data_IF_731437375799
#
_entry.id   IF_731437375799
#
_cell.length_a   1.000
_cell.length_b   1.000
_cell.length_c   1.000
_cell.angle_alpha   90.00
_cell.angle_beta   90.00
_cell.angle_gamma   90.00
#
_symmetry.space_group_name_H-M   'P 1'
#
loop_
_entity.id
_entity.type
_entity.pdbx_description
1 polymer ?
#
# COMPACT_ATOMS: atom_id res chain seq x y z
N UNK A 1 3.50 -19.85 19.64
CA UNK A 1 4.58 -19.42 18.19
C UNK A 1 3.50 -17.93 17.50
N UNK A 2 3.93 -16.69 17.28
CA UNK A 2 3.77 -16.12 16.39
C UNK A 2 4.27 -15.46 15.26
N UNK A 3 4.34 -16.32 14.09
CA UNK A 3 4.48 -16.02 12.90
C UNK A 3 4.48 -14.81 12.04
N UNK A 4 4.05 -13.89 11.88
CA UNK A 4 3.66 -13.47 10.74
C UNK A 4 1.89 -13.72 10.34
N UNK A 5 0.97 -13.17 9.30
CA UNK A 5 -0.04 -13.13 8.80
C UNK A 5 0.42 -12.80 7.37
N UNK A 6 -1.33 -12.53 6.85
CA UNK A 6 -1.59 -12.50 5.52
C UNK A 6 -3.04 -11.82 5.19
N UNK A 7 -3.03 -10.88 6.75
CA UNK A 7 -4.64 -10.46 7.08
C UNK A 7 -5.00 -9.57 5.90
N UNK A 8 -5.77 -10.07 5.53
CA UNK A 8 -7.09 -9.49 4.79
C UNK A 8 -8.48 -8.46 5.64
N UNK A 9 -8.24 -7.48 4.13
CA UNK A 9 -9.82 -6.37 4.85
C UNK A 9 -10.72 -6.16 4.00
N UNK A 10 -12.08 -6.72 4.10
CA UNK A 10 -13.30 -7.01 3.43
C UNK A 10 -14.03 -5.28 3.35
N UNK A 11 -14.36 -4.34 2.45
CA UNK A 11 -14.84 -3.38 2.31
C UNK A 11 -16.32 -3.52 1.46
N UNK A 12 -17.53 -3.51 2.44
CA UNK A 12 -18.91 -4.04 2.06
C UNK A 12 -19.62 -2.46 2.15
N UNK A 13 -20.72 -2.64 1.06
CA UNK A 13 -21.62 -1.27 1.11
C UNK A 13 -22.31 -0.75 2.13
N UNK A 14 -22.35 -1.78 3.11
CA UNK A 14 -22.81 -0.88 4.64
C UNK A 14 -22.05 -0.35 5.22
N UNK A 15 -20.98 0.54 4.12
CA UNK A 15 -20.09 1.36 5.04
C UNK A 15 -20.84 2.64 4.77
N UNK A 16 -20.93 3.19 6.19
CA UNK A 16 -20.91 4.60 6.42
C UNK A 16 -20.70 5.95 6.28
N UNK A 17 -19.34 5.09 6.56
CA UNK A 17 -18.35 6.19 6.60
C UNK A 17 -17.11 6.12 5.62
N UNK A 18 -17.19 6.41 3.98
CA UNK A 18 -16.20 6.44 3.37
C UNK A 18 -14.43 6.81 4.08
N UNK A 19 -14.70 8.18 4.50
CA UNK A 19 -13.75 8.76 4.83
C UNK A 19 -12.56 8.25 5.47
N UNK A 20 -13.24 7.79 6.71
CA UNK A 20 -13.10 7.24 8.32
C UNK A 20 -12.34 5.74 7.78
N UNK A 21 -13.26 5.42 7.02
CA UNK A 21 -12.82 4.23 5.96
C UNK A 21 -11.39 4.24 5.26
N UNK A 22 -11.03 5.07 4.32
CA UNK A 22 -9.71 5.14 3.57
C UNK A 22 -8.78 5.72 4.76
N UNK A 23 -8.69 6.53 5.44
CA UNK A 23 -8.02 6.63 6.96
C UNK A 23 -7.91 5.58 7.81
N UNK A 24 -8.55 4.51 7.92
CA UNK A 24 -8.46 3.33 8.56
C UNK A 24 -7.24 2.11 7.62
N UNK A 25 -7.40 2.28 6.07
CA UNK A 25 -7.14 1.48 5.23
C UNK A 25 -5.17 1.78 5.17
N UNK A 26 -5.70 3.13 5.35
CA UNK A 26 -4.04 3.77 5.04
C UNK A 26 -3.15 3.78 5.89
N UNK A 27 -3.92 3.45 7.51
CA UNK A 27 -2.96 3.21 8.63
C UNK A 27 -2.79 1.57 8.62
N UNK A 28 -3.78 0.64 8.52
CA UNK A 28 -3.53 -0.59 8.56
C UNK A 28 -2.83 -1.25 7.35
N UNK A 29 -2.20 -0.61 6.11
CA UNK A 29 -1.68 -0.81 5.03
C UNK A 29 -0.21 -0.46 4.96
N UNK A 30 -0.49 0.90 6.08
CA UNK A 30 1.36 1.56 5.62
C UNK A 30 2.02 2.09 6.68
N UNK A 31 0.84 1.97 8.38
CA UNK A 31 1.75 1.87 9.12
C UNK A 31 2.87 1.42 9.56
N UNK A 32 4.49 1.66 10.09
CA UNK A 32 5.82 1.23 10.20
C UNK A 32 5.77 0.08 8.75
N UNK A 33 5.51 0.96 7.50
CA UNK A 33 5.89 0.34 6.46
C UNK A 33 5.66 -0.62 6.10
N UNK A 34 4.13 -1.28 6.93
CA UNK A 34 3.77 -2.91 6.82
C UNK A 34 4.76 -4.10 7.55
N UNK A 35 5.76 -3.39 8.48
CA UNK A 35 6.60 -4.41 9.31
C UNK A 35 6.04 -4.54 10.47
N UNK A 36 4.63 -5.50 10.55
CA UNK A 36 3.60 -5.54 11.32
C UNK A 36 3.04 -7.21 10.84
N UNK A 37 3.24 -7.38 12.17
CA UNK A 37 2.40 -8.66 12.08
C UNK A 37 0.95 -8.82 11.54
N UNK A 38 0.34 -8.10 12.16
CA UNK A 38 -1.43 -7.80 11.79
C UNK A 38 -1.00 -6.57 10.88
N UNK A 39 -0.44 -6.07 9.99
CA UNK A 39 -0.71 -5.49 8.90
C UNK A 39 -1.98 -5.46 7.25
N UNK A 40 -2.49 -5.18 7.30
CA UNK A 40 -3.30 -5.53 6.16
C UNK A 40 -2.37 -5.63 5.01
N UNK A 41 -2.55 -6.25 4.22
CA UNK A 41 -1.85 -6.99 3.03
C UNK A 41 -2.70 -7.45 1.78
N UNK A 42 -3.89 -7.55 2.51
CA UNK A 42 -5.20 -8.15 0.60
C UNK A 42 -6.25 -6.83 1.07
N UNK A 43 -6.95 -6.43 0.46
CA UNK A 43 -8.05 -5.54 0.47
C UNK A 43 -9.22 -6.15 -0.83
N UNK A 44 -9.99 -6.23 -0.19
CA UNK A 44 -11.46 -6.81 -0.79
C UNK A 44 -12.25 -5.66 -1.01
N UNK A 45 -12.91 -5.45 -2.26
CA UNK A 45 -13.68 -4.33 -1.68
C UNK A 45 -15.02 -4.79 -2.86
N UNK A 46 -16.09 -4.46 -2.16
CA UNK A 46 -17.55 -5.03 -3.17
C UNK A 46 -17.08 -4.31 -4.29
N UNK A 47 -17.90 -4.83 -4.99
CA UNK A 47 -17.77 -4.51 -7.00
C UNK A 47 -18.54 -3.30 -6.98
N UNK A 48 -19.71 -2.74 -6.33
CA UNK A 48 -20.24 -1.20 -6.82
C UNK A 48 -19.45 0.17 -5.90
N UNK A 49 -18.54 -0.67 -4.62
CA UNK A 49 -17.42 0.53 -3.97
C UNK A 49 -16.08 0.40 -4.82
N UNK A 50 -15.79 -0.41 -5.30
CA UNK A 50 -14.24 -0.62 -6.26
C UNK A 50 -13.51 0.53 -6.57
N UNK A 51 -14.78 1.68 -7.31
CA UNK A 51 -13.85 2.36 -7.80
C UNK A 51 -13.73 3.91 -7.59
N UNK A 52 -14.52 4.01 -6.52
CA UNK A 52 -14.57 5.01 -5.22
C UNK A 52 -13.51 4.75 -4.18
N UNK A 53 -13.56 3.61 -3.61
CA UNK A 53 -12.37 3.13 -2.42
C UNK A 53 -10.99 3.14 -3.49
N UNK A 54 -10.84 2.57 -4.59
CA UNK A 54 -9.72 3.21 -5.29
C UNK A 54 -9.17 4.41 -5.27
N UNK A 55 -9.67 5.17 -5.70
CA UNK A 55 -9.44 6.47 -6.31
C UNK A 55 -9.00 7.26 -4.75
N UNK A 56 -10.00 6.90 -3.91
CA UNK A 56 -9.99 7.78 -2.53
C UNK A 56 -8.57 7.22 -2.19
N UNK A 57 -7.90 5.97 -1.94
CA UNK A 57 -7.31 5.09 -1.09
C UNK A 57 -5.77 6.15 -2.21
N UNK A 58 -5.66 5.75 -3.54
CA UNK A 58 -4.95 6.22 -4.05
C UNK A 58 -4.62 7.67 -3.96
N UNK A 59 -5.26 8.28 -3.75
CA UNK A 59 -5.21 10.03 -3.14
C UNK A 59 -4.89 9.89 -1.64
N UNK A 60 -5.10 9.29 -1.13
CA UNK A 60 -4.48 9.50 0.27
C UNK A 60 -3.41 9.00 0.82
N UNK A 61 -2.92 7.82 -0.26
CA UNK A 61 -1.52 7.15 -0.24
C UNK A 61 -0.45 7.97 -0.65
N UNK A 62 -0.78 8.91 -1.87
CA UNK A 62 0.12 10.12 -2.63
C UNK A 62 0.15 11.26 -1.46
N UNK A 63 -0.21 11.18 -0.61
CA UNK A 63 -0.09 12.18 0.56
C UNK A 63 0.99 11.84 1.48
N UNK A 64 1.12 10.23 1.44
CA UNK A 64 1.99 10.23 2.66
C UNK A 64 3.46 10.72 2.28
N UNK A 65 4.05 11.35 3.21
CA UNK A 65 5.58 11.39 3.27
C UNK A 65 6.55 10.45 3.86
N UNK A 66 6.80 9.84 2.75
CA UNK A 66 8.19 9.01 3.52
C UNK A 66 9.48 9.80 3.99
N UNK A 67 10.12 9.58 5.30
CA UNK A 67 11.64 10.54 5.86
C UNK A 67 11.72 10.07 6.95
N UNK A 68 12.54 10.82 7.88
CA UNK A 68 13.33 10.70 8.62
C UNK A 68 12.15 10.78 10.14
N UNK A 69 12.07 9.58 10.80
CA UNK A 69 11.30 9.59 12.12
C UNK A 69 11.31 10.92 12.93
N UNK A 70 12.19 11.50 12.66
CA UNK A 70 12.61 12.46 13.65
C UNK A 70 11.58 14.10 12.74
N UNK A 71 11.76 14.28 11.78
CA UNK A 71 10.61 15.33 11.18
C UNK A 71 9.41 14.76 11.21
N UNK A 72 9.29 16.32 12.03
CA UNK A 72 7.14 16.33 12.42
C UNK A 72 6.17 15.84 11.06
N UNK A 73 6.61 16.00 9.73
CA UNK A 73 5.95 15.97 8.87
C UNK A 73 6.29 14.93 7.90
N UNK A 74 6.87 13.93 8.56
CA UNK A 74 7.50 12.45 8.11
C UNK A 74 5.84 11.75 8.54
N UNK A 75 5.29 10.99 7.74
CA UNK A 75 3.90 10.25 7.59
C UNK A 75 4.30 8.35 7.92
N UNK A 76 5.89 8.33 7.24
CA UNK A 76 6.02 6.80 7.26
C UNK A 76 7.65 6.63 7.20
N UNK A 77 8.43 6.13 8.25
CA UNK A 77 9.61 6.22 8.50
C UNK A 77 9.99 4.94 7.60
N UNK A 78 11.62 4.57 7.48
CA UNK A 78 12.29 3.41 6.16
C UNK A 78 11.98 2.46 7.12
N UNK A 79 12.19 1.46 6.31
CA UNK A 79 11.97 -0.07 6.10
C UNK A 79 13.80 -0.30 7.82
N UNK A 80 13.45 -1.03 7.60
CA UNK A 80 14.31 -1.59 9.07
C UNK A 80 16.08 -1.63 8.63
N UNK A 81 16.07 -1.93 7.15
CA UNK A 81 17.31 -2.74 6.75
C UNK A 81 16.97 -2.60 5.14
N UNK A 82 17.95 -2.17 4.27
CA UNK A 82 18.44 -2.01 2.82
C UNK A 82 17.46 -3.41 2.30
N UNK A 83 18.38 -4.36 3.10
CA UNK A 83 17.73 -6.08 2.38
C UNK A 83 16.11 -6.46 2.62
N UNK A 84 15.48 -5.99 3.36
CA UNK A 84 14.07 -5.65 3.99
C UNK A 84 13.27 -5.14 2.32
N UNK A 85 14.29 -4.04 2.20
CA UNK A 85 13.23 -2.84 1.09
C UNK A 85 13.61 -3.65 -0.48
N UNK A 86 14.37 -4.49 -0.64
CA UNK A 86 14.82 -5.20 -1.51
C UNK A 86 13.56 -5.97 -1.64
N UNK A 87 13.46 -6.62 -0.79
CA UNK A 87 12.71 -8.18 -0.59
C UNK A 87 11.55 -7.33 -1.44
N UNK A 88 10.86 -6.50 -0.75
CA UNK A 88 9.68 -6.19 -1.20
C UNK A 88 9.69 -5.54 -2.45
N UNK A 89 10.86 -4.53 -3.10
CA UNK A 89 10.91 -4.37 -4.16
C UNK A 89 10.53 -5.19 -5.68
N UNK A 90 11.37 -6.63 -5.06
CA UNK A 90 11.38 -7.72 -5.17
C UNK A 90 10.08 -8.66 -5.15
N UNK A 91 9.26 -8.39 -4.84
CA UNK A 91 7.94 -9.03 -4.61
C UNK A 91 7.03 -8.04 -5.35
N UNK A 92 7.03 -6.41 -5.62
CA UNK A 92 6.24 -5.55 -6.52
C UNK A 92 6.86 -6.08 -8.17
N UNK A 93 8.40 -5.85 -8.14
CA UNK A 93 8.63 -6.52 -9.64
C UNK A 93 8.23 -7.70 -10.13
N UNK A 94 7.90 -8.86 -9.00
CA UNK A 94 7.31 -10.30 -9.26
C UNK A 94 5.79 -10.27 -10.07
N UNK A 95 4.88 -9.44 -9.23
CA UNK A 95 3.91 -9.03 -8.75
C UNK A 95 3.24 -8.42 -10.25
N UNK A 96 3.88 -7.22 -10.92
CA UNK A 96 4.07 -6.46 -12.04
C UNK A 96 4.31 -7.58 -13.73
N UNK A 97 5.43 -7.89 -12.99
CA UNK A 97 5.60 -8.90 -14.29
C UNK A 97 4.88 -10.25 -14.39
N UNK A 98 4.23 -10.49 -13.32
CA UNK A 98 2.67 -11.37 -13.17
C UNK A 98 1.31 -10.85 -13.84
N UNK A 99 1.67 -9.37 -14.69
CA UNK A 99 0.98 -8.92 -15.13
C UNK A 99 -0.51 -7.96 -14.09
N UNK A 100 0.08 -7.76 -13.16
CA UNK A 100 -0.11 -6.71 -11.95
C UNK A 100 0.07 -5.47 -12.40
N UNK A 101 -1.26 -4.89 -11.59
CA UNK A 101 -0.54 -3.06 -12.18
C UNK A 101 -0.11 -2.35 -10.80
N UNK A 102 0.83 -1.59 -11.42
CA UNK A 102 1.13 -0.85 -9.98
C UNK A 102 0.52 0.57 -10.18
N UNK A 103 -0.58 0.67 -8.80
CA UNK A 103 -1.13 2.18 -9.12
C UNK A 103 -0.42 3.61 -8.34
N UNK A 104 0.06 3.28 -7.63
CA UNK A 104 1.18 3.97 -6.40
C UNK A 104 2.24 3.83 -6.05
N UNK A 105 3.38 4.44 -6.06
CA UNK A 105 4.93 3.90 -5.53
C UNK A 105 5.43 3.04 -6.20
N UNK A 106 6.65 2.24 -5.72
CA UNK A 106 7.08 1.26 -5.94
C UNK A 106 8.55 1.09 -6.86
N UNK A 107 9.36 2.22 -6.41
CA UNK A 107 10.98 2.44 -6.44
C UNK A 107 11.60 2.67 -4.69
N UNK A 108 12.74 2.05 -4.65
CA UNK A 108 13.42 1.70 -3.17
C UNK A 108 14.68 2.78 -3.56
N UNK A 109 15.16 3.52 -2.49
CA UNK A 109 16.36 4.31 -2.50
C UNK A 109 16.86 3.67 -1.12
N UNK A 110 17.83 3.01 -0.78
CA UNK A 110 18.43 2.39 0.38
C UNK A 110 17.19 1.84 1.15
N UNK A 111 17.32 1.60 2.36
CA UNK A 111 15.97 1.45 3.22
C UNK A 111 15.08 2.15 3.21
N UNK A 112 14.74 3.60 2.09
CA UNK A 112 13.41 4.35 1.92
C UNK A 112 13.10 3.80 0.76
N UNK A 113 12.10 3.83 0.89
CA UNK A 113 10.63 3.70 -0.13
C UNK A 113 10.16 4.63 -0.42
N UNK A 114 10.42 5.58 -1.80
CA UNK A 114 9.43 6.39 -2.05
C UNK A 114 8.19 6.12 -2.39
N UNK A 115 7.16 6.97 -1.72
CA UNK A 115 6.20 7.03 -2.22
C UNK A 115 6.04 8.51 -3.97
N UNK A 116 5.91 7.62 -4.85
CA UNK A 116 6.11 7.97 -6.55
C UNK A 116 7.50 8.47 -6.97
N UNK A 117 7.92 8.08 -8.40
CA UNK A 117 6.68 8.52 -9.55
C UNK A 117 6.99 7.20 -10.42
N UNK A 118 5.86 7.26 -11.04
CA UNK A 118 5.91 7.14 -13.03
C UNK A 118 4.69 7.90 -13.28
N UNK A 119 4.65 8.41 -15.00
CA UNK A 119 3.83 8.87 -15.55
C UNK A 119 3.50 7.57 -16.96
N UNK A 120 2.82 6.47 -17.25
CA UNK A 120 2.02 6.57 -18.52
C UNK A 120 1.46 5.11 -18.08
N UNK A 121 0.29 5.01 -19.34
CA UNK A 121 -0.55 4.40 -20.02
C UNK A 121 -1.98 3.45 -19.38
N UNK A 122 -2.80 3.45 -19.98
CA UNK A 122 -3.97 2.99 -20.11
C UNK A 122 -4.53 1.48 -19.86
N UNK A 123 -5.14 0.78 -19.61
CA UNK A 123 -6.53 0.25 -19.20
C UNK A 123 -6.93 -0.63 -19.15
N UNK A 124 -7.64 -1.27 -17.96
CA UNK A 124 -8.44 -2.40 -17.86
C UNK A 124 -7.87 -3.71 -17.70
N UNK A 125 -7.73 -4.97 -16.97
CA UNK A 125 -9.00 -5.65 -16.08
C UNK A 125 -8.57 -6.71 -15.13
N UNK A 126 -8.78 -6.49 -14.05
CA UNK A 126 -8.79 -7.64 -13.15
C UNK A 126 -7.77 -8.32 -12.07
N UNK A 127 -7.51 -8.32 -11.01
CA UNK A 127 -6.03 -8.80 -9.99
C UNK A 127 -5.18 -7.49 -9.61
N UNK A 128 -6.51 -6.46 -9.40
CA UNK A 128 -5.65 -5.01 -8.77
C UNK A 128 -4.76 -5.61 -7.45
N UNK A 129 -3.67 -6.37 -6.90
CA UNK A 129 -2.93 -7.08 -6.19
C UNK A 129 -2.04 -6.20 -6.30
N UNK A 130 -1.31 -5.15 -5.75
CA UNK A 130 -0.25 -4.69 -5.15
C UNK A 130 0.21 -3.12 -4.37
N UNK A 131 -1.06 -2.86 -3.34
CA UNK A 131 -0.86 -2.32 -2.38
C UNK A 131 0.22 -2.66 -1.55
N UNK A 132 1.40 -2.78 -2.17
CA UNK A 132 2.66 -3.59 -1.22
C UNK A 132 2.97 -2.28 -0.63
N UNK A 133 2.73 -1.91 0.71
CA UNK A 133 3.85 -1.15 1.44
C UNK A 133 4.41 -2.40 2.21
N UNK A 134 6.29 -2.78 1.98
CA UNK A 134 6.87 -3.42 2.82
C UNK A 134 6.56 -4.81 2.49
#
# INVERSE_FOLDING_TARGET
MELGGNAPCIVEDLVPDLEGTITRLVHGGFYQRGQLCIHMQRLYVRGVLYKEVKDALITAVKKLKGGDPHQDDTSIGPMISESSAATVEKSVNKAVKAAAKLLVGGSCEGSYQHALQSPSRRLYAYEDMAMICG
#
